data_IF_651569215616
#
_entry.id   IF_651569215616
#
_cell.length_a   1.000
_cell.length_b   1.000
_cell.length_c   1.000
_cell.angle_alpha   90.00
_cell.angle_beta   90.00
_cell.angle_gamma   90.00
#
_symmetry.space_group_name_H-M   'P 1'
#
loop_
_entity.id
_entity.type
_entity.pdbx_description
1 polymer ?
#
# COMPACT_ATOMS: atom_id res chain seq x y z
N UNK A 1 22.62 57.94 -19.06
CA UNK A 1 21.88 56.79 -19.49
C UNK A 1 21.78 55.65 -18.67
N UNK A 2 20.64 54.78 -18.17
CA UNK A 2 20.77 54.03 -16.82
C UNK A 2 21.77 53.27 -17.28
N UNK A 3 22.07 52.71 -15.74
CA UNK A 3 23.18 51.17 -15.90
C UNK A 3 21.79 49.94 -15.66
N UNK A 4 21.70 49.02 -16.43
CA UNK A 4 21.27 47.70 -16.56
C UNK A 4 21.76 46.87 -15.96
N UNK A 5 21.83 46.86 -14.63
CA UNK A 5 22.46 45.82 -13.28
C UNK A 5 21.12 44.68 -13.57
N UNK A 6 21.00 43.61 -14.44
CA UNK A 6 20.32 42.57 -15.18
C UNK A 6 21.05 41.41 -14.22
N UNK A 7 20.68 41.73 -12.81
CA UNK A 7 20.74 40.46 -12.03
C UNK A 7 20.26 39.18 -12.99
N UNK A 8 21.53 38.55 -13.20
CA UNK A 8 20.39 36.62 -13.48
C UNK A 8 19.99 35.89 -12.59
N UNK A 9 18.47 36.04 -12.32
CA UNK A 9 17.88 35.15 -11.26
C UNK A 9 18.48 33.52 -11.33
N UNK A 10 19.06 33.24 -12.23
CA UNK A 10 19.09 31.95 -12.47
C UNK A 10 20.26 31.59 -11.52
N UNK A 11 20.58 31.93 -10.32
CA UNK A 11 21.32 31.42 -8.97
C UNK A 11 20.95 29.86 -8.97
N UNK A 12 21.66 28.80 -9.73
CA UNK A 12 21.54 27.45 -9.18
C UNK A 12 21.72 27.55 -7.86
N UNK A 13 20.41 27.47 -7.21
CA UNK A 13 20.63 27.17 -5.95
C UNK A 13 21.17 25.41 -5.73
N UNK A 14 22.28 25.40 -5.79
CA UNK A 14 22.74 23.84 -5.11
C UNK A 14 21.71 23.40 -3.96
N UNK A 15 20.72 22.19 -4.96
CA UNK A 15 20.03 21.87 -3.61
C UNK A 15 20.76 20.65 -3.33
N UNK A 16 20.85 21.14 -2.19
CA UNK A 16 22.07 20.03 -1.58
C UNK A 16 20.69 19.19 -0.84
N UNK A 17 21.06 17.45 -1.36
CA UNK A 17 19.89 16.71 -1.30
C UNK A 17 20.21 16.21 0.11
N UNK A 18 19.14 17.04 1.06
CA UNK A 18 18.77 16.92 1.93
C UNK A 18 17.50 15.58 2.39
N UNK A 19 18.41 14.50 2.34
CA UNK A 19 18.06 13.02 2.90
C UNK A 19 17.10 13.01 4.12
N UNK A 20 16.20 12.87 4.28
CA UNK A 20 15.26 12.50 5.58
C UNK A 20 16.33 11.84 6.66
N UNK A 21 16.16 12.03 7.38
CA UNK A 21 16.91 11.35 8.92
C UNK A 21 16.41 9.84 9.08
N UNK A 22 17.22 8.88 9.36
CA UNK A 22 16.48 7.54 9.78
C UNK A 22 15.43 7.97 11.23
N UNK A 23 14.08 7.28 11.02
CA UNK A 23 12.85 7.42 12.40
C UNK A 23 13.64 7.70 13.95
N UNK A 24 13.27 8.52 14.36
CA UNK A 24 13.89 8.93 15.99
C UNK A 24 12.86 7.94 16.43
N UNK A 25 13.88 7.72 18.00
CA UNK A 25 13.01 7.02 18.98
C UNK A 25 11.86 7.68 19.20
N UNK A 26 11.91 8.90 19.45
CA UNK A 26 10.55 10.21 20.13
C UNK A 26 9.70 9.97 19.13
N UNK A 27 9.70 10.04 17.86
CA UNK A 27 8.67 9.92 16.76
C UNK A 27 7.59 8.61 16.94
N UNK A 28 9.04 7.30 17.38
CA UNK A 28 8.46 5.77 17.19
C UNK A 28 7.42 5.88 18.59
N UNK A 29 7.75 6.40 19.79
CA UNK A 29 7.11 6.77 21.29
C UNK A 29 5.46 6.89 21.17
N UNK A 30 5.76 8.30 19.88
CA UNK A 30 4.75 9.59 19.96
C UNK A 30 3.71 8.40 18.70
N UNK A 31 4.13 7.72 17.89
CA UNK A 31 3.56 6.72 17.07
C UNK A 31 2.90 6.11 17.90
N UNK A 32 3.52 5.14 18.96
CA UNK A 32 3.14 3.81 19.94
C UNK A 32 1.54 4.65 21.28
N UNK A 33 2.14 5.70 21.01
CA UNK A 33 1.39 6.57 22.44
C UNK A 33 -0.14 6.91 21.55
N UNK A 34 0.11 7.55 20.58
CA UNK A 34 -1.45 8.01 19.55
C UNK A 34 -1.98 6.48 19.18
N UNK A 35 -1.64 5.71 19.19
CA UNK A 35 -2.39 4.30 18.66
C UNK A 35 -4.06 4.40 19.74
N UNK A 36 -5.31 4.36 19.09
CA UNK A 36 -6.70 4.26 19.27
C UNK A 36 -6.45 2.72 20.27
N UNK A 37 -6.86 2.96 21.27
CA UNK A 37 -7.68 2.14 22.26
C UNK A 37 -8.89 1.50 21.62
N UNK A 38 -9.32 0.12 22.32
CA UNK A 38 -11.00 -0.33 21.95
C UNK A 38 -11.25 -0.61 21.02
N UNK A 39 -10.51 -1.06 19.74
CA UNK A 39 -10.44 -1.19 18.30
C UNK A 39 -10.51 -2.71 18.32
N UNK A 40 -10.79 -3.71 17.49
CA UNK A 40 -10.72 -4.63 17.48
C UNK A 40 -9.13 -4.82 17.11
N UNK A 41 -8.92 -5.70 17.54
CA UNK A 41 -7.11 -6.47 16.87
C UNK A 41 -7.52 -7.03 15.22
N UNK A 42 -6.14 -6.38 14.50
CA UNK A 42 -6.49 -6.86 13.14
C UNK A 42 -6.48 -8.80 12.97
N UNK A 43 -5.86 -9.00 11.76
CA UNK A 43 -5.49 -10.47 11.70
C UNK A 43 -4.63 -11.04 12.27
N UNK A 44 -3.43 -10.10 13.15
CA UNK A 44 -2.61 -10.39 14.02
C UNK A 44 -2.63 -10.54 15.33
N UNK A 45 -4.12 -10.48 15.86
CA UNK A 45 -4.26 -10.59 17.11
C UNK A 45 -3.67 -9.93 17.94
N UNK A 46 -3.02 -9.01 17.65
CA UNK A 46 -2.38 -8.10 18.52
C UNK A 46 -3.16 -6.79 18.80
N UNK A 47 -3.74 -6.51 20.41
CA UNK A 47 -4.69 -5.22 20.22
C UNK A 47 -3.78 -3.68 20.66
N UNK A 48 -3.68 -2.57 20.55
CA UNK A 48 -3.56 -1.58 20.19
C UNK A 48 -3.10 -1.91 22.02
N UNK A 49 -3.75 -2.10 23.10
CA UNK A 49 -3.35 -1.87 24.42
C UNK A 49 -2.19 -2.55 24.64
N UNK A 50 -1.64 -3.79 24.13
CA UNK A 50 -0.70 -4.67 24.65
C UNK A 50 0.32 -3.74 24.32
N UNK A 51 0.37 -3.14 22.57
CA UNK A 51 1.91 -2.69 22.38
C UNK A 51 2.15 -1.48 23.09
N UNK A 52 0.98 -0.48 23.68
CA UNK A 52 1.17 0.68 24.68
C UNK A 52 1.92 -0.20 26.24
N UNK A 53 1.36 -1.12 26.42
CA UNK A 53 1.50 -2.11 27.84
C UNK A 53 2.96 -2.39 28.12
N UNK A 54 3.61 -2.59 26.60
CA UNK A 54 5.41 -2.72 26.48
C UNK A 54 5.99 -1.72 27.38
N UNK A 55 5.60 -0.60 26.90
CA UNK A 55 6.35 0.65 27.20
C UNK A 55 7.11 1.16 26.33
N UNK A 56 8.52 0.90 26.85
CA UNK A 56 9.90 1.11 26.49
C UNK A 56 10.50 -0.06 25.52
N UNK A 57 10.01 -1.12 25.76
CA UNK A 57 10.30 -2.53 25.21
C UNK A 57 9.83 -2.11 23.48
N UNK A 58 8.93 -1.68 23.37
CA UNK A 58 8.23 -1.87 22.24
C UNK A 58 8.42 -0.58 21.03
N UNK A 59 8.85 0.31 21.82
CA UNK A 59 9.88 1.39 21.23
C UNK A 59 10.97 1.09 20.90
N UNK A 60 11.48 0.27 21.17
CA UNK A 60 12.85 -0.47 20.93
C UNK A 60 12.39 -0.90 19.66
N UNK A 61 12.12 -2.31 19.62
CA UNK A 61 11.62 -3.20 18.82
C UNK A 61 10.96 -2.60 17.49
N UNK A 62 10.13 -1.61 17.82
CA UNK A 62 9.47 -0.82 16.71
C UNK A 62 10.43 -0.18 15.76
N UNK A 63 11.10 0.56 16.85
CA UNK A 63 12.30 1.62 16.05
C UNK A 63 13.13 0.43 15.41
N UNK A 64 13.72 -0.38 15.60
CA UNK A 64 14.66 -1.33 15.09
C UNK A 64 13.84 -2.05 14.06
N UNK A 65 12.75 -1.79 13.46
CA UNK A 65 11.66 -2.79 12.54
C UNK A 65 12.22 -1.39 12.02
N UNK A 66 11.68 -0.05 11.83
CA UNK A 66 11.41 1.24 11.12
C UNK A 66 12.89 1.38 10.46
N UNK A 67 13.81 1.34 11.10
CA UNK A 67 15.17 1.46 10.64
C UNK A 67 15.77 0.47 9.70
N UNK A 68 15.62 -0.62 9.91
CA UNK A 68 15.89 -1.87 8.89
C UNK A 68 14.77 -1.31 7.61
N UNK A 69 13.51 -0.92 7.70
CA UNK A 69 12.70 -1.11 6.34
C UNK A 69 13.32 0.63 5.82
N UNK A 70 13.83 1.34 6.52
CA UNK A 70 14.02 2.39 6.01
C UNK A 70 15.91 1.92 5.23
N UNK A 71 16.14 1.83 5.76
CA UNK A 71 17.44 1.21 5.26
C UNK A 71 17.47 0.29 4.10
N UNK A 72 16.22 -1.04 4.42
CA UNK A 72 16.26 -1.69 2.83
C UNK A 72 15.38 -0.76 1.98
N UNK A 73 15.01 0.16 2.18
CA UNK A 73 13.85 1.31 0.41
C UNK A 73 13.26 -0.11 0.65
N UNK A 74 12.75 -1.13 0.40
CA UNK A 74 12.33 -2.00 0.37
C UNK A 74 11.28 -2.49 0.76
N UNK A 75 9.56 -1.72 -0.09
CA UNK A 75 8.51 -1.90 0.77
C UNK A 75 7.79 -3.64 -0.06
N UNK A 76 7.50 -4.16 1.04
CA UNK A 76 6.54 -5.41 0.64
C UNK A 76 5.72 -5.71 -0.47
N UNK A 77 5.61 -6.75 -0.80
CA UNK A 77 4.52 -6.04 -2.13
C UNK A 77 3.28 -6.41 -1.31
N UNK A 78 2.75 -6.77 -0.63
CA UNK A 78 1.41 -6.88 0.28
C UNK A 78 0.75 -5.23 0.49
N UNK A 79 1.95 -4.86 1.20
CA UNK A 79 1.45 -2.76 1.47
C UNK A 79 1.29 -2.24 0.11
N UNK A 80 1.58 -2.63 -1.08
CA UNK A 80 1.52 -1.95 -2.26
C UNK A 80 -0.11 -1.79 -2.97
N UNK A 81 -0.67 -2.80 -2.36
CA UNK A 81 -1.93 -3.17 -2.62
C UNK A 81 -3.01 -3.02 -1.63
N UNK A 82 -4.29 -2.07 -2.49
CA UNK A 82 -5.03 -1.59 -1.72
C UNK A 82 -6.51 -2.58 -1.94
N UNK A 83 -7.03 -3.28 -1.12
CA UNK A 83 -8.47 -4.05 -1.24
C UNK A 83 -9.78 -2.60 -1.19
N UNK A 84 -10.62 -2.44 -1.97
CA UNK A 84 -11.83 -1.56 -1.95
C UNK A 84 -12.49 -2.86 -1.87
N UNK A 85 -13.36 -2.46 -0.97
CA UNK A 85 -14.80 -2.47 -0.34
C UNK A 85 -15.61 -1.67 0.04
N UNK A 86 -16.36 -1.66 -1.34
CA UNK A 86 -17.25 -0.85 -1.47
C UNK A 86 -19.07 -1.21 0.21
N UNK A 87 -18.41 -0.20 0.62
CA UNK A 87 -19.81 0.15 1.52
C UNK A 87 -20.99 0.60 1.10
N UNK A 88 -22.02 0.17 1.32
CA UNK A 88 -23.19 1.20 0.83
C UNK A 88 -23.93 1.67 2.59
N UNK A 89 -23.85 3.03 2.12
CA UNK A 89 -24.80 3.60 2.94
C UNK A 89 -26.09 3.26 2.95
N UNK A 90 -26.41 3.18 3.96
CA UNK A 90 -28.23 3.32 4.09
C UNK A 90 -28.91 4.02 3.80
N UNK A 91 -29.84 3.89 2.78
CA UNK A 91 -30.82 4.37 2.10
C UNK A 91 -30.54 4.54 0.56
N UNK A 92 -29.50 3.83 -0.14
CA UNK A 92 -29.31 3.78 -1.71
C UNK A 92 -29.04 2.28 -1.78
N UNK A 93 -30.31 1.54 -1.76
CA UNK A 93 -30.33 0.39 -2.17
C UNK A 93 -30.11 -0.04 -3.56
N UNK A 94 -29.87 0.94 -4.43
CA UNK A 94 -30.07 0.53 -5.92
C UNK A 94 -28.64 0.35 -6.38
N UNK A 95 -28.31 -1.33 -6.21
CA UNK A 95 -27.33 -1.84 -6.81
C UNK A 95 -26.23 -2.60 -5.65
N UNK A 96 -27.03 -3.38 -4.87
CA UNK A 96 -26.21 -4.78 -4.46
C UNK A 96 -26.21 -5.98 -5.85
N UNK A 97 -27.03 -5.99 -6.69
CA UNK A 97 -27.41 -6.60 -7.85
C UNK A 97 -26.09 -6.71 -8.54
N UNK A 98 -25.35 -5.69 -8.96
CA UNK A 98 -24.10 -6.04 -9.77
C UNK A 98 -22.79 -6.14 -9.67
N UNK A 99 -22.49 -6.30 -7.80
CA UNK A 99 -21.75 -6.95 -6.70
C UNK A 99 -21.63 -8.63 -7.20
N UNK A 100 -22.67 -9.31 -8.01
CA UNK A 100 -22.86 -10.83 -7.71
C UNK A 100 -21.76 -11.07 -9.39
N UNK A 101 -21.41 -10.23 -9.90
CA UNK A 101 -20.37 -10.87 -10.71
C UNK A 101 -18.57 -10.24 -10.75
N UNK A 102 -18.72 -9.48 -9.68
CA UNK A 102 -17.63 -9.55 -9.02
C UNK A 102 -16.26 -10.26 -8.47
N UNK A 103 -15.72 -11.13 -9.57
CA UNK A 103 -14.92 -12.00 -9.29
C UNK A 103 -13.42 -11.49 -8.83
N UNK A 104 -12.90 -11.30 -7.98
CA UNK A 104 -11.62 -10.78 -7.62
C UNK A 104 -10.24 -11.03 -7.96
N UNK A 105 -10.78 -12.46 -8.68
CA UNK A 105 -9.64 -12.67 -9.49
C UNK A 105 -9.98 -13.33 -11.29
N UNK A 106 -9.75 -13.04 -12.04
CA UNK A 106 -9.44 -13.35 -13.32
C UNK A 106 -7.52 -13.26 -13.24
N UNK A 107 -6.91 -14.45 -13.02
CA UNK A 107 -6.27 -14.73 -13.62
C UNK A 107 -5.72 -14.69 -14.90
N UNK A 108 -4.67 -13.61 -15.71
CA UNK A 108 -4.23 -13.29 -17.07
C UNK A 108 -3.43 -14.99 -16.84
N UNK A 109 -4.53 -16.36 -17.34
CA UNK A 109 -3.72 -17.12 -18.11
C UNK A 109 -3.29 -16.65 -19.59
N UNK A 110 -2.11 -16.71 -19.48
CA UNK A 110 -0.84 -16.85 -20.49
C UNK A 110 -1.76 -17.61 -21.64
N UNK A 111 -2.66 -17.19 -22.82
CA UNK A 111 -2.77 -18.10 -24.11
C UNK A 111 -1.52 -18.89 -24.17
N UNK A 112 -2.02 -20.25 -24.10
CA UNK A 112 -0.70 -21.58 -25.39
C UNK A 112 -1.66 -21.20 -26.67
N UNK A 113 -0.52 -21.19 -27.51
CA UNK A 113 -0.64 -21.39 -28.99
C UNK A 113 -1.41 -22.51 -29.21
N UNK A 114 -3.03 -22.26 -29.63
CA UNK A 114 -3.52 -23.57 -30.43
C UNK A 114 -3.00 -23.93 -31.76
N UNK A 115 -2.03 -25.56 -31.28
CA UNK A 115 -1.67 -26.03 -32.72
C UNK A 115 -3.23 -26.69 -33.38
N UNK A 116 -3.48 -26.73 -34.27
CA UNK A 116 -4.20 -27.22 -34.84
C UNK A 116 -4.09 -28.66 -35.87
N UNK A 117 -4.38 -29.64 -34.78
CA UNK A 117 -4.61 -30.64 -35.80
C UNK A 117 -5.74 -31.78 -34.92
N UNK A 118 -6.34 -32.19 -35.60
CA UNK A 118 -7.32 -33.50 -35.22
C UNK A 118 -8.57 -33.74 -35.72
N UNK A 119 -9.02 -34.01 -37.70
CA UNK A 119 -10.46 -34.10 -38.32
C UNK A 119 -10.71 -34.76 -37.35
N UNK A 120 -12.14 -34.91 -37.44
CA UNK A 120 -12.75 -35.60 -37.22
C UNK A 120 -14.84 -35.79 -37.85
N UNK A 121 -14.68 -36.77 -38.22
CA UNK A 121 -15.99 -37.16 -39.75
C UNK A 121 -16.99 -36.74 -39.46
N UNK A 122 -17.76 -35.96 -40.23
CA UNK A 122 -19.33 -36.30 -40.83
C UNK A 122 -20.15 -36.71 -40.73
N UNK A 123 -21.15 -36.16 -39.94
CA UNK A 123 -22.55 -36.49 -40.32
C UNK A 123 -23.25 -37.63 -40.62
N UNK A 124 -24.05 -38.23 -39.50
CA UNK A 124 -25.46 -38.64 -39.49
C UNK A 124 -26.26 -38.45 -38.71
N UNK A 125 -28.12 -37.82 -39.04
CA UNK A 125 -29.23 -37.89 -38.92
C UNK A 125 -29.79 -37.44 -40.20
N UNK A 126 -30.74 -38.47 -40.17
CA UNK A 126 -32.12 -38.36 -40.58
C UNK A 126 -32.74 -37.62 -41.98
#
# INVERSE_FOLDING_TARGET
MYEDTSKNPHKIITESEETEPEPMLDEVRLGIKSLKRGKSPECDDIPAELIQACGEASVRVYHKLCTKIWNSSSWRKEWKRSVFIPYSKEGKHETMHQLQNYCPYKSRQQNPTKNHNAEDRTKIRR
#
